data_IF_569674307962
#
_entry.id   IF_569674307962
#
_cell.length_a   1.000
_cell.length_b   1.000
_cell.length_c   1.000
_cell.angle_alpha   90.00
_cell.angle_beta   90.00
_cell.angle_gamma   90.00
#
_symmetry.space_group_name_H-M   'P 1'
#
loop_
_entity.id
_entity.type
_entity.pdbx_description
1 polymer ?
#
# COMPACT_ATOMS: atom_id res chain seq x y z
N UNK A 1 -31.14 -3.70 -24.32
CA UNK A 1 -31.41 -2.33 -23.75
C UNK A 1 -30.35 -1.86 -24.10
N UNK A 2 -30.00 -0.61 -24.71
CA UNK A 2 -29.25 -0.10 -24.79
C UNK A 2 -28.64 0.79 -23.83
N UNK A 3 -27.36 0.56 -23.47
CA UNK A 3 -26.88 1.45 -21.75
C UNK A 3 -27.24 2.51 -21.75
N UNK A 4 -27.55 3.36 -21.15
CA UNK A 4 -27.58 4.97 -20.83
C UNK A 4 -26.18 5.78 -21.15
N UNK A 5 -26.08 6.86 -21.07
CA UNK A 5 -25.38 7.52 -21.28
C UNK A 5 -24.53 7.44 -20.20
N UNK A 6 -24.74 7.71 -19.09
CA UNK A 6 -24.35 7.12 -17.74
C UNK A 6 -22.75 6.21 -18.01
N UNK A 7 -23.60 5.13 -18.27
CA UNK A 7 -23.43 3.24 -18.26
C UNK A 7 -22.32 3.65 -19.24
N UNK A 8 -22.21 4.31 -19.92
CA UNK A 8 -21.36 4.34 -21.25
C UNK A 8 -19.53 5.26 -20.56
N UNK A 9 -20.03 6.59 -19.40
CA UNK A 9 -19.11 6.80 -18.69
C UNK A 9 -18.64 6.13 -18.09
N UNK A 10 -19.15 4.89 -17.07
CA UNK A 10 -18.61 4.37 -16.37
C UNK A 10 -17.17 3.47 -16.35
N UNK A 11 -17.15 3.07 -17.38
CA UNK A 11 -15.75 2.54 -17.46
C UNK A 11 -14.90 3.53 -17.99
N UNK A 12 -15.32 4.64 -18.90
CA UNK A 12 -14.72 5.75 -19.25
C UNK A 12 -14.54 6.55 -18.21
N UNK A 13 -15.11 7.05 -16.95
CA UNK A 13 -14.59 7.69 -16.10
C UNK A 13 -13.94 7.30 -15.36
N UNK A 14 -12.43 7.62 -14.87
CA UNK A 14 -11.26 7.56 -14.44
C UNK A 14 -12.33 7.44 -13.07
N UNK A 15 -12.52 6.51 -12.50
CA UNK A 15 -12.21 5.52 -10.82
C UNK A 15 -11.49 6.59 -10.55
N UNK A 16 -11.61 7.58 -9.85
CA UNK A 16 -10.47 8.52 -9.27
C UNK A 16 -8.90 7.38 -8.99
N UNK A 17 -8.18 7.22 -9.91
CA UNK A 17 -6.51 6.93 -9.65
C UNK A 17 -5.64 7.94 -8.96
N UNK A 18 -5.89 9.04 -9.01
CA UNK A 18 -5.00 9.49 -7.90
C UNK A 18 -5.61 10.97 -7.37
N UNK A 19 -4.40 11.04 -6.52
CA UNK A 19 -5.09 11.99 -5.44
C UNK A 19 -3.82 12.81 -4.68
N UNK A 20 -4.15 14.25 -4.61
CA UNK A 20 -2.31 14.66 -4.15
C UNK A 20 -2.97 15.09 -2.65
N UNK A 21 -1.22 14.86 -1.87
CA UNK A 21 -1.12 14.42 -0.73
C UNK A 21 -0.64 15.83 0.22
N UNK A 22 -1.07 16.95 0.37
CA UNK A 22 -0.57 17.78 0.70
C UNK A 22 0.78 17.87 1.85
N UNK A 23 0.54 17.52 2.63
CA UNK A 23 1.27 17.00 4.00
C UNK A 23 1.08 15.31 4.38
N UNK A 24 2.25 15.67 4.88
CA UNK A 24 2.48 13.89 6.05
C UNK A 24 1.47 13.89 6.83
N UNK A 25 0.36 14.64 6.86
CA UNK A 25 -0.61 14.25 8.25
C UNK A 25 -1.23 13.90 6.89
N UNK A 26 -1.23 14.45 5.93
CA UNK A 26 -2.85 14.08 4.66
C UNK A 26 -2.42 12.36 4.32
N UNK A 27 -1.33 12.06 4.02
CA UNK A 27 -0.49 10.82 3.76
C UNK A 27 -1.56 9.87 5.23
N UNK A 28 -0.85 10.48 6.14
CA UNK A 28 -0.94 9.18 7.39
C UNK A 28 -2.33 8.87 7.68
N UNK A 29 -3.40 10.00 7.09
CA UNK A 29 -5.07 9.90 7.41
C UNK A 29 -5.34 9.08 6.92
N UNK A 30 -4.65 9.62 5.05
CA UNK A 30 -5.03 7.90 3.84
C UNK A 30 -5.20 6.53 4.60
N UNK A 31 -3.74 6.33 5.49
CA UNK A 31 -3.13 5.27 5.33
C UNK A 31 -4.04 4.49 6.73
N UNK A 32 -5.09 5.50 7.74
CA UNK A 32 -5.38 5.18 8.58
C UNK A 32 -6.67 4.69 7.93
N UNK A 33 -7.32 5.28 7.15
CA UNK A 33 -8.55 4.64 6.11
C UNK A 33 -8.57 3.59 5.55
N UNK A 34 -6.94 3.09 4.68
CA UNK A 34 -6.99 1.88 4.47
C UNK A 34 -6.70 0.65 5.63
N UNK A 35 -6.25 1.43 6.98
CA UNK A 35 -6.47 0.45 7.98
C UNK A 35 -7.61 -0.25 8.40
N UNK A 36 -8.55 0.84 8.47
CA UNK A 36 -9.90 0.22 8.65
C UNK A 36 -10.61 -0.92 7.71
N UNK A 37 -10.02 -1.13 6.76
CA UNK A 37 -10.60 -1.87 5.77
C UNK A 37 -9.27 -2.99 5.06
N UNK A 38 -8.39 -2.90 6.04
CA UNK A 38 -7.40 -3.75 5.92
C UNK A 38 -7.56 -5.55 6.09
N UNK A 39 -7.38 -6.60 5.11
CA UNK A 39 -7.80 -7.81 6.01
C UNK A 39 -6.62 -8.95 5.86
N UNK A 40 -6.52 -10.05 6.73
CA UNK A 40 -5.35 -10.96 6.65
C UNK A 40 -5.22 -11.04 5.70
N UNK A 41 -3.65 -11.33 4.58
CA UNK A 41 -3.38 -11.97 3.44
C UNK A 41 -3.93 -10.55 2.41
N UNK A 42 -3.92 -9.60 2.54
CA UNK A 42 -3.74 -8.31 1.81
C UNK A 42 -2.43 -7.93 1.58
N UNK A 43 -2.13 -7.47 0.22
CA UNK A 43 -0.93 -7.43 -0.09
C UNK A 43 -1.27 -5.95 -0.51
N UNK A 44 -0.29 -4.82 0.12
CA UNK A 44 -0.04 -3.84 -0.80
C UNK A 44 1.32 -3.48 -0.81
N UNK A 45 1.10 -3.03 -2.51
CA UNK A 45 2.82 -2.94 -2.43
C UNK A 45 2.61 -1.43 -2.45
N UNK A 46 3.89 -0.26 -1.94
CA UNK A 46 4.56 1.01 -2.05
C UNK A 46 5.70 1.07 -3.04
N UNK A 47 4.98 1.74 -4.04
CA UNK A 47 6.12 2.48 -5.19
C UNK A 47 6.49 3.80 -4.82
N UNK A 48 7.59 3.90 -5.10
CA UNK A 48 8.32 5.27 -5.65
C UNK A 48 9.26 5.33 -4.83
N UNK A 49 10.24 7.05 -5.39
CA UNK A 49 11.35 7.26 -4.34
C UNK A 49 11.80 7.16 -3.45
N UNK A 50 12.86 7.42 -2.64
CA UNK A 50 13.42 7.58 -1.79
C UNK A 50 12.65 8.95 -1.50
N UNK A 51 12.50 8.69 0.13
CA UNK A 51 11.32 10.55 0.20
C UNK A 51 10.29 10.75 -0.26
N UNK A 52 9.69 10.07 -0.80
CA UNK A 52 7.96 9.75 -2.11
C UNK A 52 7.28 9.83 -0.96
N UNK A 53 7.58 9.01 0.43
CA UNK A 53 5.99 9.82 1.15
C UNK A 53 6.02 8.06 1.74
N UNK A 54 7.15 6.76 0.62
CA UNK A 54 6.31 5.54 1.67
C UNK A 54 6.38 4.77 2.72
N UNK A 55 7.70 5.65 3.37
CA UNK A 55 7.67 5.32 4.71
C UNK A 55 6.46 6.15 5.88
N UNK A 56 5.74 7.39 5.46
CA UNK A 56 5.08 8.17 6.07
C UNK A 56 3.96 7.23 6.28
N UNK A 57 3.34 7.02 4.77
CA UNK A 57 2.00 5.84 5.34
C UNK A 57 2.44 4.63 6.10
N UNK A 58 3.26 4.36 5.77
CA UNK A 58 3.61 2.68 6.36
C UNK A 58 3.57 3.61 8.01
N UNK A 59 3.80 4.19 8.33
CA UNK A 59 4.10 4.30 9.68
C UNK A 59 2.65 4.50 10.06
N UNK A 60 1.88 5.55 9.20
CA UNK A 60 0.51 5.79 9.69
C UNK A 60 -0.49 4.81 9.50
N UNK A 61 -0.44 3.60 9.18
CA UNK A 61 -1.09 2.63 8.64
C UNK A 61 -0.96 2.10 9.89
N UNK A 62 0.60 1.07 10.30
CA UNK A 62 0.87 0.93 11.72
C UNK A 62 0.19 1.67 12.76
N UNK A 63 0.19 2.65 13.01
CA UNK A 63 0.12 3.13 14.05
C UNK A 63 -1.79 3.10 14.47
N UNK A 64 -2.81 3.42 12.56
CA UNK A 64 -3.96 3.30 13.11
C UNK A 64 -4.45 1.94 13.45
N UNK A 65 -3.78 0.73 13.09
CA UNK A 65 -3.50 -0.71 13.40
C UNK A 65 -3.96 -0.78 15.05
N UNK A 66 -2.82 0.22 15.63
CA UNK A 66 -2.57 0.50 16.82
C UNK A 66 -1.55 -0.08 17.76
N UNK A 67 -0.17 0.32 16.56
CA UNK A 67 0.81 0.19 16.77
C UNK A 67 1.85 1.08 17.89
N UNK A 68 1.90 1.65 19.40
CA UNK A 68 2.15 2.52 19.82
C UNK A 68 3.64 2.76 19.81
N UNK A 69 4.77 2.30 19.08
CA UNK A 69 6.08 1.94 19.28
C UNK A 69 6.36 2.75 18.33
N UNK A 70 7.93 2.92 17.65
CA UNK A 70 8.78 3.66 16.68
C UNK A 70 8.07 2.23 15.54
N UNK A 71 8.43 2.81 14.28
CA UNK A 71 7.85 1.97 13.17
C UNK A 71 9.85 2.15 12.55
N UNK A 72 10.72 1.18 12.61
CA UNK A 72 12.02 1.27 12.51
C UNK A 72 11.65 1.33 11.05
N UNK A 73 12.80 1.33 10.06
CA UNK A 73 12.34 1.00 8.50
C UNK A 73 13.24 -0.54 7.77
N UNK A 74 12.71 -1.36 7.55
CA UNK A 74 13.71 -2.78 7.70
C UNK A 74 14.09 -2.90 6.55
N UNK A 75 15.27 -2.14 5.96
CA UNK A 75 15.79 -2.06 4.83
C UNK A 75 16.93 -2.73 5.38
N UNK A 76 17.34 -3.34 6.35
CA UNK A 76 18.52 -4.10 6.67
C UNK A 76 17.79 -5.34 7.16
N UNK A 77 16.93 -5.77 7.75
CA UNK A 77 15.82 -6.86 8.23
C UNK A 77 15.00 -7.10 6.94
N UNK A 78 14.75 -6.46 6.05
CA UNK A 78 14.00 -7.03 5.00
C UNK A 78 12.57 -7.37 5.41
N UNK A 79 12.42 -7.95 6.79
CA UNK A 79 11.07 -7.87 7.22
C UNK A 79 11.13 -7.72 8.60
N UNK A 80 9.75 -6.83 9.04
CA UNK A 80 9.49 -6.43 10.79
C UNK A 80 8.36 -6.90 10.38
N UNK A 81 7.68 -8.21 11.28
CA UNK A 81 6.53 -8.24 11.28
C UNK A 81 5.78 -7.75 13.30
N UNK A 82 4.56 -7.50 12.60
CA UNK A 82 3.70 -6.52 13.38
C UNK A 82 2.62 -7.99 13.82
N UNK A 83 2.77 -8.53 14.43
CA UNK A 83 2.33 -9.70 14.60
C UNK A 83 0.95 -9.99 16.16
N UNK A 84 0.92 -8.74 16.73
CA UNK A 84 0.65 -8.73 18.04
C UNK A 84 -0.75 -7.70 17.46
N UNK A 85 -0.72 -7.41 16.58
CA UNK A 85 -1.64 -6.48 16.17
C UNK A 85 -3.33 -7.49 15.66
N UNK A 86 -4.65 -6.53 15.45
CA UNK A 86 -5.91 -6.96 15.30
C UNK A 86 -5.72 -7.40 13.71
N UNK A 87 -5.08 -6.91 13.08
CA UNK A 87 -4.64 -7.32 12.00
C UNK A 87 -3.21 -7.75 11.73
N UNK A 88 -2.81 -8.86 12.05
CA UNK A 88 -1.02 -8.76 11.47
C UNK A 88 -0.62 -8.08 10.65
N UNK A 89 0.29 -7.32 10.34
CA UNK A 89 0.46 -6.86 9.46
C UNK A 89 2.34 -7.27 9.03
N UNK A 90 3.67 -7.84 7.89
CA UNK A 90 4.34 -7.46 7.84
C UNK A 90 5.05 -6.34 6.94
N UNK A 91 6.07 -5.44 7.55
CA UNK A 91 6.35 -4.56 6.69
C UNK A 91 7.36 -5.03 6.54
N UNK A 92 7.81 -5.06 4.77
CA UNK A 92 8.79 -4.99 3.85
C UNK A 92 9.52 -4.08 3.06
N UNK A 93 10.68 -4.33 3.15
CA UNK A 93 11.67 -3.59 2.11
C UNK A 93 12.42 -4.16 1.34
N UNK A 94 12.37 -4.68 0.10
CA UNK A 94 12.92 -5.32 -0.99
C UNK A 94 14.24 -4.56 -1.58
N UNK A 95 14.55 -3.17 -0.93
CA UNK A 95 15.67 -2.36 -1.57
C UNK A 95 16.93 -3.14 -2.01
N UNK A 96 17.37 -3.74 -1.21
CA UNK A 96 18.43 -4.42 -0.81
C UNK A 96 18.37 -5.89 -1.62
N UNK A 97 17.21 -6.16 -1.96
CA UNK A 97 17.03 -7.37 -2.90
C UNK A 97 17.53 -7.42 -4.04
N UNK A 98 18.70 -8.49 -4.29
CA UNK A 98 19.48 -8.57 -5.44
C UNK A 98 19.33 -9.58 -6.55
N UNK A 99 18.59 -10.50 -6.27
CA UNK A 99 17.83 -11.57 -6.71
C UNK A 99 16.35 -11.61 -6.51
N UNK A 100 15.45 -11.93 -7.09
CA UNK A 100 14.08 -12.07 -7.08
C UNK A 100 13.85 -13.04 -6.07
N UNK A 101 14.67 -14.59 -6.30
CA UNK A 101 14.29 -15.34 -5.97
C UNK A 101 14.92 -15.44 -4.32
N UNK A 102 15.76 -14.41 -4.22
CA UNK A 102 15.97 -14.76 -2.67
C UNK A 102 14.51 -14.02 -2.07
N UNK A 103 13.52 -13.21 -2.48
CA UNK A 103 12.26 -13.23 -1.72
C UNK A 103 11.59 -14.67 -1.18
N UNK A 104 11.75 -15.51 -2.17
CA UNK A 104 10.97 -17.18 -1.65
C UNK A 104 11.80 -17.71 0.05
N UNK A 105 12.97 -17.12 0.21
CA UNK A 105 13.54 -17.25 1.79
C UNK A 105 12.44 -17.16 2.96
N UNK A 106 12.06 -15.44 2.63
CA UNK A 106 11.38 -14.78 3.14
C UNK A 106 10.14 -15.39 3.70
N UNK A 107 9.56 -16.18 2.81
CA UNK A 107 8.22 -16.80 3.04
C UNK A 107 7.06 -16.04 3.27
N UNK A 108 7.04 -14.68 2.28
CA UNK A 108 5.92 -13.66 2.24
C UNK A 108 4.76 -13.96 1.94
N UNK A 109 4.61 -15.06 0.67
CA UNK A 109 2.99 -15.40 0.52
C UNK A 109 2.86 -17.01 1.43
N UNK A 110 3.18 -17.36 2.07
CA UNK A 110 2.74 -18.31 3.32
C UNK A 110 2.21 -18.06 4.32
N UNK A 111 2.47 -16.22 4.98
CA UNK A 111 1.51 -15.73 6.29
C UNK A 111 0.46 -15.54 6.09
N UNK A 112 0.10 -15.44 6.70
CA UNK A 112 -1.88 -14.72 6.90
C UNK A 112 -1.70 -13.54 7.13
N UNK A 113 -0.66 -12.75 7.46
CA UNK A 113 -0.24 -11.30 7.46
C UNK A 113 -1.12 -10.40 6.75
N UNK A 114 -1.00 -9.54 6.61
CA UNK A 114 -1.24 -8.55 5.39
C UNK A 114 0.32 -8.22 5.05
N UNK A 115 0.46 -7.89 4.06
CA UNK A 115 1.50 -7.52 3.55
C UNK A 115 1.62 -6.36 3.33
N UNK A 116 2.75 -5.41 3.57
CA UNK A 116 3.09 -3.69 3.13
C UNK A 116 4.14 -4.23 2.83
N UNK A 117 4.75 -4.15 1.17
CA UNK A 117 6.17 -3.86 0.39
C UNK A 117 6.40 -2.78 -0.18
N UNK A 118 7.74 -2.25 0.59
CA UNK A 118 8.32 -1.18 -0.41
C UNK A 118 9.48 -1.76 -1.24
N UNK A 119 9.31 -1.09 -2.44
CA UNK A 119 10.61 -1.85 -3.47
C UNK A 119 10.05 -3.00 -4.20
N UNK A 120 8.57 -3.14 -4.41
CA UNK A 120 7.72 -4.24 -4.98
C UNK A 120 8.17 -4.55 -6.06
N UNK A 121 9.22 -3.84 -6.83
CA UNK A 121 9.27 -4.32 -8.34
C UNK A 121 10.67 -5.41 -8.16
N UNK A 122 11.42 -5.54 -6.80
CA UNK A 122 12.03 -6.30 -6.49
C UNK A 122 11.52 -8.18 -7.25
N UNK A 123 10.35 -7.83 -6.70
CA UNK A 123 9.64 -9.37 -7.26
C UNK A 123 9.47 -10.08 -8.41
N UNK A 124 9.11 -8.48 -8.61
CA UNK A 124 8.77 -8.92 -10.45
C UNK A 124 7.28 -9.90 -10.55
N UNK A 125 7.62 -10.79 -11.51
CA UNK A 125 6.13 -11.76 -11.66
C UNK A 125 6.49 -12.63 -9.82
N UNK A 126 6.73 -12.29 -9.09
CA UNK A 126 6.48 -13.26 -7.93
C UNK A 126 5.31 -11.92 -7.28
N UNK A 127 5.24 -10.83 -7.52
CA UNK A 127 4.01 -9.94 -6.28
C UNK A 127 2.29 -10.34 -7.28
N UNK A 128 1.86 -10.87 -6.33
CA UNK A 128 0.98 -11.53 -6.30
C UNK A 128 -0.15 -10.24 -7.27
N UNK A 129 -1.21 -10.66 -8.07
CA UNK A 129 -1.63 -9.98 -8.85
C UNK A 129 -2.95 -8.72 -8.41
N UNK A 130 -3.10 -9.47 -7.43
CA UNK A 130 -4.56 -9.20 -6.52
C UNK A 130 -3.66 -7.90 -5.33
N UNK A 131 -2.45 -7.51 -5.08
CA UNK A 131 -1.43 -6.67 -5.06
C UNK A 131 -2.44 -5.49 -4.91
N UNK A 132 -2.89 -4.26 -4.17
CA UNK A 132 -3.03 -3.22 -4.31
C UNK A 132 -1.87 -2.12 -4.54
N UNK A 133 -1.52 -1.70 -5.64
CA UNK A 133 -0.39 -1.03 -5.63
C UNK A 133 -0.60 0.11 -6.10
N UNK A 134 0.13 1.64 -5.19
CA UNK A 134 0.16 2.65 -4.60
C UNK A 134 1.61 2.91 -4.81
N UNK A 135 1.47 4.29 -5.87
CA UNK A 135 2.88 4.70 -6.24
C UNK A 135 2.44 6.08 -5.85
N UNK A 136 3.47 6.44 -5.37
CA UNK A 136 4.33 7.70 -4.59
C UNK A 136 4.95 8.55 -5.34
N UNK A 137 5.14 9.74 -5.84
CA UNK A 137 5.75 10.37 -6.17
C UNK A 137 5.84 11.95 -5.89
N UNK A 138 6.85 12.86 -5.73
CA UNK A 138 7.15 14.12 -4.83
C UNK A 138 8.41 13.81 -4.33
N UNK A 139 9.12 14.85 -3.65
CA UNK A 139 10.06 15.22 -3.32
C UNK A 139 10.25 16.49 -2.24
N UNK A 140 10.90 16.81 -0.92
CA UNK A 140 10.73 17.57 -0.28
C UNK A 140 9.95 18.16 -0.04
N UNK A 141 9.18 19.01 0.67
CA UNK A 141 8.14 20.03 0.53
C UNK A 141 7.24 20.08 -0.42
N UNK A 142 7.25 19.52 -1.39
CA UNK A 142 6.22 19.64 -2.38
C UNK A 142 5.23 18.74 -1.57
N UNK A 143 3.92 18.83 -2.40
CA UNK A 143 2.79 17.26 -2.38
C UNK A 143 3.04 16.28 -2.86
N UNK A 144 2.69 15.33 -2.56
CA UNK A 144 3.07 13.96 -2.67
C UNK A 144 1.47 13.54 -3.84
N UNK A 145 2.31 13.29 -4.92
CA UNK A 145 1.27 12.13 -6.00
C UNK A 145 0.82 10.76 -5.88
N UNK A 146 -0.42 10.51 -5.33
CA UNK A 146 -0.38 9.58 -5.13
C UNK A 146 -1.51 8.68 -6.25
N UNK A 147 -0.82 7.84 -6.98
CA UNK A 147 -1.65 7.14 -8.22
C UNK A 147 -1.86 5.35 -8.09
N UNK A 148 -3.15 4.74 -8.29
CA UNK A 148 -3.00 3.81 -7.92
C UNK A 148 -4.00 2.88 -9.45
N UNK A 149 -4.11 1.65 -9.08
CA UNK A 149 -4.86 0.61 -10.29
C UNK A 149 -5.90 -0.11 -9.02
N UNK A 150 -6.89 -0.53 -9.19
CA UNK A 150 -7.72 -1.06 -7.80
C UNK A 150 -8.04 -2.39 -8.34
N UNK A 151 -7.23 -3.56 -8.26
CA UNK A 151 -7.69 -5.04 -9.10
C UNK A 151 -9.04 -5.37 -8.11
N UNK A 152 -9.15 -6.80 -8.83
CA UNK A 152 -10.71 -6.86 -8.07
C UNK A 152 -10.98 -7.48 -7.15
N UNK A 153 -9.82 -7.84 -6.05
CA UNK A 153 -9.79 -8.05 -4.70
C UNK A 153 -10.11 -6.93 -3.89
N UNK A 154 -9.93 -5.59 -4.37
CA UNK A 154 -9.84 -3.92 -3.59
C UNK A 154 -11.00 -3.63 -4.08
N UNK A 155 -11.81 -4.12 -4.48
CA UNK A 155 -13.36 -3.28 -5.44
C UNK A 155 -14.23 -3.07 -3.92
N UNK A 156 -14.85 -2.03 -3.65
CA UNK A 156 -15.46 -1.52 -2.74
C UNK A 156 -14.49 -1.03 -1.37
N UNK A 157 -13.36 -1.40 -1.29
CA UNK A 157 -12.84 -1.27 -0.44
C UNK A 157 -11.83 0.01 -0.48
N UNK A 158 -11.57 0.29 -1.95
CA UNK A 158 -10.22 1.14 -2.23
C UNK A 158 -10.35 1.53 -3.22
N UNK A 159 -10.29 2.90 -3.58
CA UNK A 159 -10.34 3.72 -2.10
C UNK A 159 -11.00 4.01 -1.30
N UNK A 160 -10.77 4.37 0.09
CA UNK A 160 -11.70 3.81 0.90
C UNK A 160 -12.23 5.36 1.12
N UNK A 161 -13.54 4.95 1.67
CA UNK A 161 -14.54 6.06 1.82
C UNK A 161 -14.28 7.49 2.73
N UNK A 162 -14.38 8.68 2.26
CA UNK A 162 -13.84 9.62 2.62
C UNK A 162 -14.84 10.08 4.12
N UNK A 163 -13.76 10.59 5.11
CA UNK A 163 -14.99 10.95 6.41
C UNK A 163 -15.64 11.93 6.04
N UNK A 164 -17.21 11.84 6.61
CA UNK A 164 -17.78 13.10 6.56
C UNK A 164 -17.70 13.59 8.03
#
# INVERSE_FOLDING_TARGET
MAPSPADWLRPMSPSISELLLATPAETAALAARLAAVLRPGDVVALHGDLGAGKSTFARGLLKALGWAGEVPSPTFTLVQPYDDLPVPVWHVDLYRLDDPSEADALGLFETDAALLIEWPERLGHRLPTESLSLTFSGSGDAPRRLTWDTPPAWEGRWPPPSPR
#
